data_IF_379296603036
#
_entry.id   IF_379296603036
#
_cell.length_a   1.000
_cell.length_b   1.000
_cell.length_c   1.000
_cell.angle_alpha   90.00
_cell.angle_beta   90.00
_cell.angle_gamma   90.00
#
_symmetry.space_group_name_H-M   'P 1'
#
loop_
_entity.id
_entity.type
_entity.pdbx_description
1 polymer ?
#
# COMPACT_ATOMS: atom_id res chain seq x y z
N UNK A 1 -2.26 -16.73 -2.91
CA UNK A 1 -1.42 -15.44 -3.53
C UNK A 1 -2.74 -14.58 -3.56
N UNK A 2 -2.63 -13.49 -2.47
CA UNK A 2 -3.56 -12.37 -2.91
C UNK A 2 -3.33 -11.23 -3.18
N UNK A 3 -3.69 -10.62 -4.20
CA UNK A 3 -2.91 -9.44 -4.49
C UNK A 3 -4.33 -8.31 -3.96
N UNK A 4 -3.43 -7.67 -3.35
CA UNK A 4 -3.92 -6.01 -2.04
C UNK A 4 -3.59 -5.05 -3.46
N UNK A 5 -4.47 -3.98 -3.41
CA UNK A 5 -4.12 -2.75 -4.25
C UNK A 5 -3.86 -1.54 -2.87
N UNK A 6 -3.47 -0.96 -2.92
CA UNK A 6 -2.88 0.10 -1.68
C UNK A 6 -2.96 1.53 -2.26
N UNK A 7 -3.09 2.09 -1.44
CA UNK A 7 -3.01 3.84 -1.30
C UNK A 7 -2.13 4.43 0.01
N UNK A 8 -1.54 4.94 -0.31
CA UNK A 8 -0.28 5.29 0.55
C UNK A 8 -0.40 7.11 0.38
N UNK A 9 -0.50 7.43 1.75
CA UNK A 9 -0.76 9.74 1.61
C UNK A 9 -0.17 9.54 3.13
N UNK A 10 0.37 11.17 3.34
CA UNK A 10 0.61 11.59 4.26
C UNK A 10 -0.65 12.07 5.32
N UNK A 11 -0.49 11.82 6.51
CA UNK A 11 -1.92 11.80 7.43
C UNK A 11 -1.18 13.50 7.75
N UNK A 12 -0.25 14.17 7.88
CA UNK A 12 -0.71 15.41 8.00
C UNK A 12 -1.45 16.60 6.92
N UNK A 13 -1.20 15.94 5.63
CA UNK A 13 -1.82 17.05 4.44
C UNK A 13 -3.34 16.05 3.79
N UNK A 14 -2.95 14.60 3.62
CA UNK A 14 -3.67 13.64 2.90
C UNK A 14 -3.37 13.44 1.40
N UNK A 15 -2.21 13.73 1.36
CA UNK A 15 -1.07 14.07 0.27
C UNK A 15 -1.06 12.64 -0.40
N UNK A 16 -1.79 12.04 -1.69
CA UNK A 16 -1.23 11.13 -1.95
C UNK A 16 -0.11 10.64 -2.40
N UNK A 17 1.22 9.72 -1.90
CA UNK A 17 2.66 9.33 -2.33
C UNK A 17 2.34 8.13 -3.21
N UNK A 18 1.75 7.88 -3.19
CA UNK A 18 1.73 6.29 -4.30
C UNK A 18 0.64 5.61 -4.21
N UNK A 19 0.44 4.87 -5.11
CA UNK A 19 -1.18 3.96 -4.75
C UNK A 19 -0.77 3.04 -5.92
N UNK A 20 -0.82 1.80 -5.53
CA UNK A 20 -0.58 0.89 -6.29
C UNK A 20 -0.61 -1.20 -5.83
N UNK A 21 -0.31 -1.96 -6.41
CA UNK A 21 -0.97 -3.33 -5.82
C UNK A 21 0.46 -4.03 -5.18
N UNK A 22 0.51 -4.97 -4.37
CA UNK A 22 1.18 -5.66 -3.54
C UNK A 22 0.71 -6.89 -3.45
N UNK A 23 1.81 -8.04 -3.55
CA UNK A 23 0.96 -9.50 -3.58
C UNK A 23 1.43 -10.11 -1.88
N UNK A 24 0.63 -10.58 -1.53
CA UNK A 24 0.49 -11.35 0.04
C UNK A 24 0.84 -13.42 -0.25
N UNK A 25 2.26 -13.38 -0.53
CA UNK A 25 2.69 -14.34 -0.71
C UNK A 25 2.73 -15.29 0.23
N UNK A 26 2.72 -14.63 1.65
CA UNK A 26 2.98 -15.59 2.75
C UNK A 26 1.51 -15.48 3.92
N UNK A 27 0.51 -15.02 3.05
CA UNK A 27 -0.74 -14.46 4.09
C UNK A 27 -0.47 -13.83 5.37
N UNK A 28 -0.08 -12.75 5.55
CA UNK A 28 0.95 -12.46 6.57
C UNK A 28 -0.20 -11.05 7.06
N UNK A 29 -1.42 -10.76 5.95
CA UNK A 29 -2.33 -10.22 6.41
C UNK A 29 -1.79 -8.38 6.12
N UNK A 30 -3.34 -7.92 6.74
CA UNK A 30 -3.70 -6.74 6.55
C UNK A 30 -2.29 -5.39 6.93
N UNK A 31 -2.29 -5.90 8.23
CA UNK A 31 -1.06 -4.88 9.11
C UNK A 31 -0.21 -5.10 8.73
N UNK A 32 0.61 -6.22 8.98
CA UNK A 32 2.38 -6.36 8.03
C UNK A 32 2.15 -5.91 6.75
N UNK A 33 1.59 -6.20 5.47
CA UNK A 33 1.22 -5.17 4.25
C UNK A 33 1.78 -3.90 4.70
N UNK A 34 0.62 -3.34 5.53
CA UNK A 34 0.51 -1.79 5.61
C UNK A 34 1.80 -1.44 5.96
N UNK A 35 2.56 -2.23 6.79
CA UNK A 35 3.81 -2.32 7.38
C UNK A 35 5.36 -2.14 6.22
N UNK A 36 4.96 -2.95 5.79
CA UNK A 36 5.79 -3.03 4.46
C UNK A 36 5.59 -2.14 3.35
N UNK A 37 4.77 -1.63 3.38
CA UNK A 37 4.66 -0.45 2.25
C UNK A 37 5.31 0.81 2.65
N UNK A 38 5.04 1.13 4.26
CA UNK A 38 5.39 2.32 4.72
C UNK A 38 6.99 1.97 4.82
N UNK A 39 7.55 1.08 5.48
CA UNK A 39 8.98 0.84 4.97
C UNK A 39 9.84 1.17 3.91
N UNK A 40 8.69 0.55 2.72
CA UNK A 40 9.61 0.46 1.54
C UNK A 40 9.25 2.32 1.25
N UNK A 41 8.02 2.44 1.42
CA UNK A 41 8.03 3.77 0.88
C UNK A 41 9.07 4.98 1.23
N UNK A 42 9.25 4.96 2.86
CA UNK A 42 10.46 5.71 3.56
C UNK A 42 11.79 5.57 3.01
N UNK A 43 11.93 4.63 2.14
CA UNK A 43 13.14 4.15 1.92
C UNK A 43 13.49 4.44 0.25
N UNK A 44 12.37 4.64 -0.53
CA UNK A 44 12.15 4.38 -2.01
C UNK A 44 11.31 5.61 -2.69
N UNK A 45 10.68 6.46 -2.47
CA UNK A 45 9.77 7.49 -2.65
C UNK A 45 10.08 8.58 -2.36
N UNK A 46 10.37 9.97 -2.89
CA UNK A 46 10.83 11.10 -2.49
C UNK A 46 10.22 12.00 -1.80
N UNK A 47 8.64 11.61 -1.51
CA UNK A 47 7.57 12.46 -1.12
C UNK A 47 7.19 11.71 0.54
N UNK A 48 8.36 10.72 0.54
CA UNK A 48 8.08 9.77 1.84
C UNK A 48 9.20 9.48 2.80
N UNK A 49 10.36 10.10 1.72
CA UNK A 49 11.83 10.11 2.73
C UNK A 49 12.03 10.98 3.91
N UNK A 50 11.17 11.88 3.90
CA UNK A 50 11.94 13.22 5.43
C UNK A 50 10.73 12.61 6.15
N UNK A 51 9.58 11.52 5.89
CA UNK A 51 8.38 11.46 6.97
C UNK A 51 8.99 10.42 7.79
N UNK A 52 8.72 10.11 9.16
CA UNK A 52 8.23 9.34 10.30
C UNK A 52 7.39 7.82 9.90
N UNK A 53 7.69 6.81 10.26
CA UNK A 53 6.52 5.53 10.05
C UNK A 53 5.36 5.71 10.03
N UNK A 54 4.69 6.79 11.23
CA UNK A 54 3.40 6.76 11.79
C UNK A 54 3.14 8.26 10.71
N UNK A 55 4.02 8.83 10.27
CA UNK A 55 3.17 9.95 8.92
C UNK A 55 2.46 9.96 8.10
N UNK A 56 2.65 8.19 7.64
CA UNK A 56 2.36 7.58 6.34
C UNK A 56 1.12 6.59 6.66
N UNK A 57 -0.31 7.33 6.08
CA UNK A 57 -1.55 6.06 6.06
C UNK A 57 -1.50 5.73 4.99
N UNK A 58 -1.68 4.15 5.22
CA UNK A 58 -1.87 3.09 4.22
C UNK A 58 -2.98 2.40 4.26
N UNK A 59 -4.02 2.53 3.04
CA UNK A 59 -5.24 1.69 3.00
C UNK A 59 -4.85 1.15 2.14
N UNK A 60 -5.61 -0.46 2.24
CA UNK A 60 -5.65 -1.76 1.79
C UNK A 60 -6.73 -2.36 1.72
N UNK A 61 -7.22 -2.96 0.24
CA UNK A 61 -8.50 -3.54 -0.24
C UNK A 61 -7.93 -4.60 -1.02
N UNK A 62 -8.44 -5.83 -1.44
CA UNK A 62 -8.47 -6.61 -2.36
C UNK A 62 -8.71 -6.26 -3.69
N UNK A 63 -7.76 -6.35 -4.30
CA UNK A 63 -7.51 -6.29 -5.50
C UNK A 63 -9.08 -6.74 -6.28
N UNK A 64 -9.69 -5.80 -7.05
CA UNK A 64 -10.83 -6.52 -8.42
C UNK A 64 -10.44 -7.92 -8.75
N UNK A 65 -11.24 -8.93 -8.23
CA UNK A 65 -10.97 -10.36 -9.11
C UNK A 65 -11.11 -9.62 -10.56
N UNK A 66 -9.93 -10.07 -11.87
CA UNK A 66 -10.38 -10.25 -13.01
C UNK A 66 -10.81 -11.01 -13.29
N UNK A 67 -12.57 -10.80 -13.26
CA UNK A 67 -13.71 -11.67 -14.00
C UNK A 67 -12.87 -10.99 -16.11
N UNK A 68 -11.81 -12.21 -15.98
CA UNK A 68 -11.96 -12.78 -17.22
C UNK A 68 -13.10 -13.46 -17.58
N UNK A 69 -14.09 -12.73 -19.03
CA UNK A 69 -14.81 -13.43 -19.32
C UNK A 69 -16.85 -13.01 -18.59
N UNK A 70 -17.26 -11.64 -19.49
CA UNK A 70 -18.72 -12.34 -20.20
C UNK A 70 -18.64 -11.62 -21.56
N UNK A 71 -18.25 -12.52 -22.58
CA UNK A 71 -18.92 -13.04 -23.60
C UNK A 71 -19.99 -11.72 -24.41
#
# INVERSE_FOLDING_TARGET
MTTYVYRASRRTDGADILSDTIEDLRNIGFEMLAETVRSVLIHTHPLARDLAHHDIEVELWLAPSSRADAT
#
